data_IF_568761346620
#
_entry.id   IF_568761346620
#
_cell.length_a   1.000
_cell.length_b   1.000
_cell.length_c   1.000
_cell.angle_alpha   90.00
_cell.angle_beta   90.00
_cell.angle_gamma   90.00
#
_symmetry.space_group_name_H-M   'P 1'
#
loop_
_entity.id
_entity.type
_entity.pdbx_description
1 polymer ?
#
# COMPACT_ATOMS: atom_id res chain seq x y z
N UNK A 1 55.51 -6.14 29.49
CA UNK A 1 54.32 -6.58 29.89
C UNK A 1 53.28 -5.75 29.66
N UNK A 2 52.69 -5.25 28.56
CA UNK A 2 51.96 -4.16 28.51
C UNK A 2 50.05 -5.27 28.27
N UNK A 3 49.30 -5.34 29.27
CA UNK A 3 48.03 -5.84 28.80
C UNK A 3 47.46 -4.62 28.44
N UNK A 4 47.09 -5.18 27.10
CA UNK A 4 46.04 -4.32 26.18
C UNK A 4 44.82 -3.85 27.15
N UNK A 5 44.03 -2.35 27.17
CA UNK A 5 43.02 -2.50 27.38
C UNK A 5 42.18 -2.71 26.08
N UNK A 6 42.03 -3.50 26.38
CA UNK A 6 41.11 -4.09 24.78
C UNK A 6 39.98 -4.11 25.03
N UNK A 7 38.89 -3.90 24.73
CA UNK A 7 36.52 -4.65 25.03
C UNK A 7 36.73 -4.83 25.93
N UNK A 8 36.06 -3.13 27.16
CA UNK A 8 34.66 -3.54 27.43
C UNK A 8 34.11 -2.41 26.91
N UNK A 9 33.69 -2.00 25.22
CA UNK A 9 32.56 -2.10 25.09
C UNK A 9 31.49 -2.62 24.51
N UNK A 10 30.72 -3.35 25.73
CA UNK A 10 29.43 -3.86 25.59
C UNK A 10 28.77 -3.47 24.90
N UNK A 11 28.19 -3.64 23.37
CA UNK A 11 27.41 -3.48 22.88
C UNK A 11 26.20 -3.08 23.99
N UNK A 12 25.72 -1.86 23.99
CA UNK A 12 24.80 -1.38 24.79
C UNK A 12 24.06 -1.50 24.29
N UNK A 13 23.12 -2.28 24.14
CA UNK A 13 21.58 -2.39 23.96
C UNK A 13 20.82 -1.28 24.53
N UNK A 14 20.22 -0.42 23.36
CA UNK A 14 19.16 0.66 24.09
C UNK A 14 18.27 0.22 23.63
N UNK A 15 16.92 0.46 24.40
CA UNK A 15 15.92 -0.23 24.86
C UNK A 15 15.01 0.31 23.71
N UNK A 16 13.99 -0.48 23.02
CA UNK A 16 13.38 0.32 21.97
C UNK A 16 12.37 1.42 22.19
N UNK A 17 12.18 2.16 21.54
CA UNK A 17 11.12 3.86 21.61
C UNK A 17 9.82 3.01 22.07
N UNK A 18 9.13 3.44 22.72
CA UNK A 18 7.83 3.22 23.17
C UNK A 18 6.64 3.76 22.45
N UNK A 19 6.71 5.39 22.43
CA UNK A 19 5.80 6.04 22.15
C UNK A 19 6.50 6.98 20.63
N UNK A 20 5.41 7.47 19.84
CA UNK A 20 5.60 7.44 18.53
C UNK A 20 4.51 8.83 18.15
N UNK A 21 5.66 10.24 17.56
CA UNK A 21 4.03 11.39 16.79
C UNK A 21 4.66 11.65 15.53
N UNK A 22 3.81 11.74 14.74
CA UNK A 22 4.17 12.57 13.67
C UNK A 22 4.58 13.60 13.84
N UNK A 23 5.66 14.47 13.27
CA UNK A 23 6.08 15.73 13.03
C UNK A 23 5.53 16.15 11.94
N UNK A 24 5.14 17.23 11.04
CA UNK A 24 4.67 17.92 10.28
C UNK A 24 5.38 18.93 9.99
N UNK A 25 6.11 19.26 8.90
CA UNK A 25 6.83 20.97 8.58
C UNK A 25 5.27 21.82 8.09
N UNK A 26 5.49 23.13 8.45
CA UNK A 26 4.64 24.08 8.25
C UNK A 26 4.98 24.46 6.98
N UNK A 27 5.95 24.91 6.48
CA UNK A 27 6.59 24.90 5.18
C UNK A 27 7.68 24.14 4.46
N UNK A 28 7.96 24.12 3.01
CA UNK A 28 8.89 23.40 2.36
C UNK A 28 10.11 23.74 2.44
N UNK A 29 10.45 25.22 3.39
CA UNK A 29 11.63 25.55 3.77
C UNK A 29 11.96 24.87 5.21
N UNK A 30 11.05 24.64 5.74
CA UNK A 30 11.02 23.77 7.29
C UNK A 30 11.14 22.67 7.04
N UNK A 31 10.47 21.83 5.91
CA UNK A 31 11.08 19.96 5.62
C UNK A 31 12.47 19.97 5.57
N UNK A 32 13.16 20.89 4.62
CA UNK A 32 14.67 20.52 4.47
C UNK A 32 15.74 20.94 5.84
N UNK A 33 15.18 21.95 6.67
CA UNK A 33 15.90 21.64 7.89
C UNK A 33 15.20 21.39 8.87
N UNK A 34 13.90 20.57 9.34
CA UNK A 34 13.76 19.68 9.93
C UNK A 34 14.61 18.05 9.82
N UNK A 35 14.52 17.89 8.54
CA UNK A 35 15.52 16.62 7.90
C UNK A 35 17.08 16.94 8.84
N UNK A 36 17.33 17.74 8.72
CA UNK A 36 18.86 18.47 8.77
C UNK A 36 18.78 17.91 10.34
N UNK A 37 17.78 18.61 11.07
CA UNK A 37 17.74 18.81 12.54
C UNK A 37 17.48 17.50 12.88
N UNK A 38 16.23 16.29 12.26
CA UNK A 38 16.48 15.49 12.94
C UNK A 38 17.54 14.57 12.74
N UNK A 39 18.23 14.49 12.12
CA UNK A 39 19.24 13.70 11.68
C UNK A 39 20.18 13.72 12.77
N UNK A 40 20.77 14.77 13.34
CA UNK A 40 21.53 15.68 14.27
C UNK A 40 20.95 14.98 15.51
N UNK A 41 20.09 14.99 15.96
CA UNK A 41 18.94 15.11 17.14
C UNK A 41 19.27 13.14 17.47
N UNK A 42 19.06 12.61 16.16
CA UNK A 42 19.22 11.00 16.36
C UNK A 42 20.75 10.36 16.68
N UNK A 43 21.67 11.33 16.23
CA UNK A 43 23.05 10.93 16.28
C UNK A 43 23.37 11.59 17.80
N UNK A 44 22.64 12.61 18.44
CA UNK A 44 23.25 13.16 19.68
C UNK A 44 22.05 11.51 20.66
N UNK A 45 20.92 10.82 20.61
CA UNK A 45 19.96 10.55 21.25
C UNK A 45 20.13 9.32 20.34
N UNK A 46 20.45 7.67 21.06
CA UNK A 46 20.69 6.73 20.58
C UNK A 46 19.30 5.79 20.76
N UNK A 47 18.28 6.55 21.35
CA UNK A 47 17.16 6.07 22.16
C UNK A 47 16.01 7.00 21.03
N UNK A 48 16.73 7.46 20.37
CA UNK A 48 15.35 8.90 19.76
C UNK A 48 15.80 8.28 18.11
N UNK A 49 14.47 7.92 17.30
CA UNK A 49 14.18 7.45 16.16
C UNK A 49 13.22 8.11 15.43
N UNK A 50 13.97 8.13 13.73
CA UNK A 50 13.04 8.86 13.01
C UNK A 50 12.52 8.17 11.73
N UNK A 51 11.89 7.69 11.68
CA UNK A 51 11.19 7.16 10.05
C UNK A 51 10.04 7.89 9.53
N UNK A 52 10.32 7.90 7.76
CA UNK A 52 9.34 8.89 7.19
C UNK A 52 8.63 7.26 6.75
N UNK A 53 6.97 7.21 6.85
CA UNK A 53 5.84 6.64 6.32
C UNK A 53 5.82 6.47 5.29
N UNK A 54 6.25 5.06 4.52
CA UNK A 54 6.03 6.02 2.77
C UNK A 54 4.81 6.10 2.28
N UNK A 55 3.89 5.35 2.76
CA UNK A 55 2.28 5.31 2.15
C UNK A 55 2.05 6.74 3.08
N UNK A 56 1.91 7.26 4.06
CA UNK A 56 1.58 8.42 4.32
C UNK A 56 2.17 9.75 4.20
N UNK A 57 3.86 9.23 3.85
CA UNK A 57 4.47 10.56 3.88
C UNK A 57 5.01 11.43 5.10
N UNK A 58 3.86 10.98 6.36
CA UNK A 58 5.11 11.58 7.35
C UNK A 58 5.59 11.17 8.00
N UNK A 59 6.56 12.33 8.48
CA UNK A 59 8.06 11.85 9.66
C UNK A 59 7.47 11.31 10.96
N UNK A 60 8.11 10.05 11.34
CA UNK A 60 7.20 10.02 12.67
C UNK A 60 8.77 9.96 13.71
N UNK A 61 8.23 10.47 14.61
CA UNK A 61 9.95 10.65 15.48
C UNK A 61 8.99 9.38 16.62
N UNK A 62 10.25 8.63 16.98
CA UNK A 62 9.62 7.65 17.98
C UNK A 62 10.92 7.48 19.33
N UNK A 63 10.38 7.91 20.67
CA UNK A 63 11.32 8.04 21.62
C UNK A 63 10.39 7.16 22.82
N UNK A 64 11.36 7.60 24.31
CA UNK A 64 11.29 6.76 25.15
C UNK A 64 10.07 7.26 25.81
N UNK A 65 9.04 8.04 26.15
CA UNK A 65 8.34 8.76 26.32
C UNK A 65 8.04 10.09 25.74
N UNK A 66 6.43 10.22 26.18
CA UNK A 66 6.05 11.50 26.31
C UNK A 66 6.92 12.97 26.03
N UNK A 67 6.99 12.79 27.31
CA UNK A 67 8.33 14.47 28.10
C UNK A 67 9.32 13.95 27.19
N UNK A 68 9.89 12.84 26.60
CA UNK A 68 10.91 13.02 26.13
C UNK A 68 11.10 13.49 24.37
N UNK A 69 9.96 13.05 23.74
CA UNK A 69 9.25 13.67 22.35
C UNK A 69 9.04 15.08 22.50
N UNK A 70 8.23 15.40 23.61
CA UNK A 70 8.31 17.51 23.69
C UNK A 70 9.36 17.95 23.66
N UNK A 71 10.49 16.91 24.57
CA UNK A 71 11.80 18.09 24.52
C UNK A 71 12.35 17.61 23.08
N UNK A 72 12.36 17.12 22.50
CA UNK A 72 12.71 17.15 20.93
C UNK A 72 12.26 17.81 20.29
N UNK A 73 10.54 18.17 20.24
CA UNK A 73 10.05 19.18 19.23
C UNK A 73 10.39 20.27 20.03
N UNK A 74 10.66 20.90 21.40
CA UNK A 74 10.82 21.87 21.94
C UNK A 74 12.09 22.40 21.38
N UNK A 75 13.10 21.75 21.36
CA UNK A 75 14.24 21.55 20.54
C UNK A 75 14.48 22.09 18.82
N UNK A 76 13.40 21.40 18.37
CA UNK A 76 13.51 21.46 17.06
C UNK A 76 12.82 23.11 16.56
N UNK A 77 11.96 23.74 17.54
CA UNK A 77 11.10 25.11 17.21
C UNK A 77 12.29 25.82 17.66
N UNK A 78 13.22 25.74 18.77
CA UNK A 78 13.53 26.98 19.62
C UNK A 78 15.27 26.89 19.25
N UNK A 79 16.05 25.47 19.25
CA UNK A 79 17.03 25.76 18.50
C UNK A 79 17.65 25.27 17.02
N UNK A 80 16.68 24.72 16.46
CA UNK A 80 16.56 24.93 14.71
C UNK A 80 16.26 25.31 14.10
N UNK A 81 14.66 26.20 14.97
CA UNK A 81 13.96 27.41 14.46
C UNK A 81 13.02 26.41 13.66
N UNK A 82 12.59 25.20 13.60
CA UNK A 82 11.68 24.72 12.14
C UNK A 82 10.16 24.62 12.60
N UNK A 83 9.69 25.55 12.04
CA UNK A 83 8.12 25.61 12.07
C UNK A 83 7.46 24.22 12.04
N UNK A 84 6.59 23.22 13.01
CA UNK A 84 6.23 22.07 12.87
C UNK A 84 4.83 21.67 13.87
N UNK A 85 4.11 21.11 13.13
CA UNK A 85 2.84 20.60 13.75
C UNK A 85 3.19 19.12 14.28
N UNK A 86 2.65 18.94 15.72
CA UNK A 86 2.78 17.61 15.89
C UNK A 86 1.59 17.09 16.33
N UNK A 87 1.28 15.48 16.14
CA UNK A 87 -0.16 14.85 15.84
C UNK A 87 0.05 13.07 16.29
N UNK A 88 -0.90 12.78 16.28
CA UNK A 88 -0.53 11.57 16.38
C UNK A 88 -0.33 10.99 14.95
N UNK A 89 0.66 9.78 14.19
CA UNK A 89 0.83 9.36 13.37
C UNK A 89 -0.56 8.47 12.76
N UNK A 90 -0.56 8.95 11.49
CA UNK A 90 -1.80 8.25 10.72
C UNK A 90 -1.65 6.72 10.14
N UNK A 91 -2.82 6.20 10.65
CA UNK A 91 -2.64 4.68 10.52
C UNK A 91 -2.92 4.46 8.92
N UNK A 92 -1.64 3.93 7.71
CA UNK A 92 -1.83 3.46 6.74
C UNK A 92 -3.44 2.22 6.84
N UNK A 93 -4.57 2.37 6.37
CA UNK A 93 -5.65 1.47 6.75
C UNK A 93 -5.31 0.77 4.88
N UNK A 94 -5.65 -0.54 4.98
CA UNK A 94 -5.44 -1.43 3.85
C UNK A 94 -6.72 -2.39 3.48
N UNK A 95 -7.06 -2.48 3.28
CA UNK A 95 -8.48 -3.72 2.54
C UNK A 95 -7.91 -5.45 2.89
N UNK A 96 -8.56 -6.53 2.48
CA UNK A 96 -8.12 -7.46 2.67
C UNK A 96 -9.59 -8.05 2.26
N UNK A 97 -9.68 -9.42 1.62
CA UNK A 97 -11.03 -10.47 1.56
C UNK A 97 -10.91 -11.70 2.64
N UNK A 98 -11.99 -12.28 3.21
CA UNK A 98 -11.81 -13.02 4.16
C UNK A 98 -12.09 -14.64 3.39
N UNK A 99 -13.19 -14.27 2.45
CA UNK A 99 -13.59 -15.27 1.67
C UNK A 99 -13.16 -15.72 0.02
N UNK A 100 -13.17 -16.87 -0.83
CA UNK A 100 -12.51 -16.84 -1.95
C UNK A 100 -14.56 -16.45 -2.85
N UNK A 101 -13.90 -15.87 -4.30
CA UNK A 101 -15.50 -15.44 -4.77
C UNK A 101 -14.67 -15.44 -6.34
N UNK A 102 -15.73 -15.70 -6.89
CA UNK A 102 -15.77 -15.37 -8.53
C UNK A 102 -16.52 -14.40 -8.88
N UNK A 103 -15.64 -14.01 -10.06
CA UNK A 103 -16.60 -12.69 -10.51
C UNK A 103 -16.15 -12.76 -11.91
N UNK A 104 -17.39 -12.19 -12.59
CA UNK A 104 -17.16 -12.36 -14.33
C UNK A 104 -16.51 -10.81 -14.24
N UNK A 105 -15.60 -10.61 -15.18
CA UNK A 105 -15.23 -9.10 -15.88
C UNK A 105 -15.74 -8.65 -17.16
N UNK A 106 -16.14 -7.79 -17.41
CA UNK A 106 -17.27 -7.77 -18.65
C UNK A 106 -17.35 -6.51 -19.43
N UNK A 107 -16.47 -6.08 -20.06
CA UNK A 107 -16.51 -4.97 -20.75
C UNK A 107 -16.77 -4.84 -22.48
N UNK A 108 -17.84 -3.98 -22.68
CA UNK A 108 -18.57 -4.32 -24.33
C UNK A 108 -19.09 -2.95 -24.58
N UNK A 109 -18.56 -2.75 -25.44
CA UNK A 109 -17.97 -0.98 -26.16
C UNK A 109 -18.64 -1.15 -27.21
N UNK A 110 -19.42 -0.80 -28.09
CA UNK A 110 -19.73 -0.11 -29.40
C UNK A 110 -19.77 1.54 -29.17
N UNK A 111 -19.17 2.09 -30.51
CA UNK A 111 -19.33 3.26 -30.95
C UNK A 111 -18.93 3.33 -32.43
N UNK A 112 -20.22 3.65 -33.66
CA UNK A 112 -20.04 3.65 -34.53
C UNK A 112 -19.03 3.61 -34.86
N UNK A 113 -18.37 1.92 -35.03
CA UNK A 113 -17.07 1.50 -36.10
C UNK A 113 -16.61 0.25 -35.48
N UNK A 114 -15.34 0.19 -34.91
CA UNK A 114 -14.84 -1.19 -34.42
C UNK A 114 -14.93 -0.75 -32.48
N UNK A 115 -15.51 -1.91 -32.40
CA UNK A 115 -16.10 -2.15 -31.09
C UNK A 115 -14.81 -2.35 -30.03
N UNK A 116 -15.05 -2.50 -28.92
CA UNK A 116 -14.29 -2.49 -28.05
C UNK A 116 -14.95 -4.17 -26.57
N UNK A 117 -14.23 -5.53 -27.07
CA UNK A 117 -14.70 -6.12 -26.15
C UNK A 117 -13.59 -6.63 -25.39
N UNK A 118 -13.94 -7.10 -23.62
CA UNK A 118 -12.71 -8.07 -23.02
C UNK A 118 -13.56 -8.62 -22.35
N UNK A 119 -13.54 -9.70 -22.16
CA UNK A 119 -14.49 -10.43 -21.09
C UNK A 119 -13.75 -11.79 -20.47
N UNK A 120 -13.31 -11.57 -19.07
CA UNK A 120 -12.59 -12.51 -18.17
C UNK A 120 -13.43 -13.32 -17.21
N UNK A 121 -13.21 -14.10 -16.62
CA UNK A 121 -13.55 -14.56 -15.36
C UNK A 121 -12.43 -15.00 -13.89
N UNK A 122 -12.88 -14.27 -12.59
CA UNK A 122 -11.76 -13.99 -11.90
C UNK A 122 -12.06 -14.98 -10.73
N UNK A 123 -11.16 -15.74 -10.00
CA UNK A 123 -11.46 -16.11 -9.36
C UNK A 123 -10.41 -15.37 -7.76
N UNK A 124 -11.13 -14.54 -6.81
CA UNK A 124 -10.28 -14.05 -5.89
C UNK A 124 -10.54 -14.67 -4.86
N UNK A 125 -9.21 -14.92 -4.17
CA UNK A 125 -9.11 -15.69 -2.88
C UNK A 125 -8.04 -15.05 -2.14
N UNK A 126 -8.21 -14.85 -0.67
CA UNK A 126 -7.11 -14.52 0.44
C UNK A 126 -6.17 -15.57 0.59
N UNK A 127 -5.15 -14.72 0.91
CA UNK A 127 -3.72 -15.50 1.41
C UNK A 127 -3.39 -14.74 2.29
N UNK A 128 -2.29 -15.53 3.03
CA UNK A 128 -2.01 -14.70 4.78
C UNK A 128 -1.39 -13.77 4.61
N UNK A 129 -1.00 -12.97 5.66
CA UNK A 129 -1.00 -12.12 6.06
C UNK A 129 0.23 -11.46 5.77
N UNK A 130 0.81 -11.00 4.78
CA UNK A 130 2.17 -10.61 4.19
C UNK A 130 2.74 -11.17 3.24
N UNK A 131 2.25 -11.89 2.75
CA UNK A 131 2.29 -12.49 1.62
C UNK A 131 1.74 -11.68 0.04
N UNK A 132 1.53 -10.83 0.36
CA UNK A 132 1.28 -9.64 -0.66
C UNK A 132 -0.07 -10.18 -2.28
N UNK A 133 0.91 -9.87 -3.29
CA UNK A 133 -0.59 -9.84 -4.29
C UNK A 133 0.34 -11.40 -5.06
N UNK A 134 -0.57 -12.36 -5.78
CA UNK A 134 -0.05 -13.13 -6.55
C UNK A 134 -1.50 -13.04 -7.70
N UNK A 135 -0.63 -13.09 -8.88
CA UNK A 135 -1.48 -13.27 -9.97
C UNK A 135 -1.67 -14.63 -10.71
N UNK A 136 -2.43 -15.42 -10.71
CA UNK A 136 -2.58 -16.81 -12.05
C UNK A 136 -3.33 -17.23 -13.25
N UNK A 137 -2.44 -17.76 -14.07
CA UNK A 137 -3.14 -17.67 -14.89
C UNK A 137 -3.15 -19.42 -15.07
N UNK A 138 -5.00 -19.61 -15.19
CA UNK A 138 -5.41 -21.15 -15.47
C UNK A 138 -5.95 -21.25 -16.74
N UNK A 139 -6.25 -20.46 -17.31
CA UNK A 139 -7.33 -20.03 -19.13
C UNK A 139 -6.69 -21.49 -19.46
N UNK A 140 -7.47 -22.44 -20.12
CA UNK A 140 -7.39 -23.15 -20.78
C UNK A 140 -7.87 -23.58 -21.92
N UNK A 141 -7.03 -24.31 -23.15
CA UNK A 141 -8.23 -24.00 -24.45
C UNK A 141 -7.35 -22.73 -25.45
N UNK A 142 -7.14 -21.99 -24.96
CA UNK A 142 -7.08 -20.52 -25.84
C UNK A 142 -8.38 -19.83 -25.99
N UNK A 143 -9.04 -19.60 -24.29
CA UNK A 143 -10.14 -19.23 -24.42
C UNK A 143 -10.02 -17.55 -24.33
N UNK A 144 -8.82 -17.22 -23.74
CA UNK A 144 -8.50 -15.70 -23.99
C UNK A 144 -6.84 -16.37 -24.07
N UNK A 145 -6.26 -15.25 -25.26
CA UNK A 145 -4.83 -15.19 -26.01
C UNK A 145 -4.07 -14.81 -25.28
N UNK A 146 -2.81 -15.05 -24.63
CA UNK A 146 -1.66 -15.19 -24.09
C UNK A 146 -1.46 -13.50 -23.70
N UNK A 147 -1.61 -12.62 -25.06
CA UNK A 147 -1.33 -11.47 -25.01
C UNK A 147 -2.33 -10.64 -24.28
N UNK A 148 -3.59 -11.01 -23.80
CA UNK A 148 -4.38 -10.28 -22.94
C UNK A 148 -4.39 -10.53 -21.71
N UNK A 149 -3.21 -11.56 -21.09
CA UNK A 149 -3.19 -11.94 -19.82
C UNK A 149 -2.34 -11.05 -18.79
N UNK A 150 -1.89 -10.13 -19.69
CA UNK A 150 -0.70 -9.13 -18.80
C UNK A 150 -1.62 -8.08 -18.46
N UNK A 151 -2.53 -7.78 -19.69
CA UNK A 151 -3.68 -6.32 -19.62
C UNK A 151 -4.39 -6.85 -18.42
N UNK A 152 -5.06 -7.61 -18.15
CA UNK A 152 -6.03 -7.91 -17.19
C UNK A 152 -5.29 -8.45 -15.73
N UNK A 153 -4.18 -8.60 -15.49
CA UNK A 153 -3.26 -8.42 -14.31
C UNK A 153 -3.01 -7.05 -14.14
N UNK A 154 -2.85 -6.54 -15.12
CA UNK A 154 -2.60 -4.64 -15.16
C UNK A 154 -3.81 -3.81 -14.18
N UNK A 155 -4.98 -4.52 -14.99
CA UNK A 155 -6.25 -3.95 -14.57
C UNK A 155 -6.36 -4.28 -13.36
N UNK A 156 -6.25 -5.34 -12.92
CA UNK A 156 -6.75 -6.01 -11.21
C UNK A 156 -5.71 -5.12 -10.27
N UNK A 157 -4.66 -4.76 -10.58
CA UNK A 157 -3.50 -4.37 -9.84
C UNK A 157 -3.89 -2.76 -9.89
N UNK A 158 -4.32 -2.18 -10.11
CA UNK A 158 -4.80 -0.78 -10.79
C UNK A 158 -6.14 -0.83 -9.75
N UNK A 159 -7.04 -1.79 -9.82
CA UNK A 159 -8.24 -1.67 -9.19
C UNK A 159 -7.67 -2.20 -7.67
N UNK A 160 -6.63 -2.65 -7.39
CA UNK A 160 -6.55 -2.85 -5.92
C UNK A 160 -5.47 -1.80 -5.53
N UNK A 161 -4.66 -0.91 -5.93
CA UNK A 161 -4.35 0.46 -5.71
C UNK A 161 -4.95 1.27 -4.93
N UNK A 162 -6.59 1.12 -5.59
CA UNK A 162 -7.25 2.37 -5.19
C UNK A 162 -8.19 1.43 -4.57
N UNK A 163 -8.11 0.53 -4.44
CA UNK A 163 -9.07 0.15 -3.26
C UNK A 163 -10.28 -0.13 -3.52
N UNK A 164 -11.47 -1.13 -2.77
CA UNK A 164 -12.87 -1.47 -3.85
C UNK A 164 -13.70 -0.57 -2.51
N UNK A 165 -13.76 -0.60 -1.55
CA UNK A 165 -14.57 -0.93 -0.36
C UNK A 165 -14.62 0.89 -0.02
N UNK A 166 -13.33 0.98 0.62
CA UNK A 166 -13.64 2.09 1.30
C UNK A 166 -12.54 3.16 0.74
N UNK A 167 -11.72 3.04 -0.25
CA UNK A 167 -10.53 3.41 -0.73
C UNK A 167 -9.07 3.10 -0.52
N UNK A 168 -9.68 2.22 0.54
CA UNK A 168 -7.72 2.05 0.67
C UNK A 168 -6.98 0.85 -0.05
N UNK A 169 -5.77 0.91 -0.62
CA UNK A 169 -4.85 0.16 -1.50
C UNK A 169 -5.28 -1.90 -0.61
N UNK A 170 -5.67 -2.58 -1.51
CA UNK A 170 -5.77 -4.39 -1.28
C UNK A 170 -4.54 -5.17 -0.94
N UNK A 171 -4.41 -6.00 -0.05
CA UNK A 171 -3.17 -6.67 0.16
C UNK A 171 -3.73 -8.03 0.68
N UNK A 172 -2.60 -9.13 0.23
CA UNK A 172 -2.86 -10.12 0.69
C UNK A 172 -3.89 -10.75 -0.24
N UNK A 173 -3.91 -11.22 -1.69
CA UNK A 173 -4.69 -11.19 -2.23
C UNK A 173 -4.42 -12.39 -3.19
N UNK A 174 -4.82 -13.42 -3.71
CA UNK A 174 -4.55 -13.79 -5.06
C UNK A 174 -6.05 -13.81 -5.95
N UNK A 175 -5.34 -13.69 -7.13
CA UNK A 175 -6.54 -13.53 -8.29
C UNK A 175 -5.74 -14.45 -9.27
N UNK A 176 -6.53 -15.45 -9.42
CA UNK A 176 -6.91 -16.38 -10.92
C UNK A 176 -7.58 -16.24 -11.85
N UNK A 177 -7.14 -15.94 -13.00
CA UNK A 177 -8.10 -16.13 -14.23
C UNK A 177 -8.09 -17.36 -14.80
N UNK A 178 -8.89 -17.98 -14.86
CA UNK A 178 -9.43 -19.26 -15.00
C UNK A 178 -9.89 -19.58 -16.95
N UNK A 179 -11.01 -18.43 -17.39
CA UNK A 179 -11.92 -18.70 -18.25
C UNK A 179 -12.14 -17.14 -18.98
N UNK A 180 -12.31 -16.86 -20.24
CA UNK A 180 -13.35 -15.84 -20.51
C UNK A 180 -13.77 -15.73 -22.04
N UNK A 181 -13.78 -14.92 -22.91
CA UNK A 181 -13.67 -14.94 -24.36
C UNK A 181 -13.44 -13.61 -25.06
N UNK A 182 -12.68 -13.56 -26.04
CA UNK A 182 -12.11 -12.79 -27.07
C UNK A 182 -13.03 -12.80 -28.52
N UNK A 183 -12.98 -11.59 -29.00
CA UNK A 183 -13.51 -11.11 -30.07
C UNK A 183 -11.96 -11.14 -31.45
N UNK A 184 -12.03 -11.53 -32.39
CA UNK A 184 -10.51 -11.29 -33.12
C UNK A 184 -10.56 -9.93 -33.26
N UNK A 185 -11.99 -9.15 -33.59
CA UNK A 185 -11.44 -7.68 -34.06
C UNK A 185 -12.21 -6.68 -33.06
N UNK A 186 -12.96 -7.36 -32.38
CA UNK A 186 -13.44 -6.19 -31.05
C UNK A 186 -12.81 -6.12 -30.00
N UNK A 187 -11.20 -7.13 -29.71
CA UNK A 187 -11.08 -7.43 -28.40
C UNK A 187 -9.40 -6.45 -28.81
N UNK A 188 -9.20 -5.98 -27.82
CA UNK A 188 -7.97 -5.21 -27.37
C UNK A 188 -7.56 -5.02 -25.97
N UNK A 189 -6.10 -4.72 -25.84
CA UNK A 189 -5.81 -4.95 -24.45
C UNK A 189 -6.13 -4.23 -23.70
N UNK A 190 -6.69 -2.70 -23.76
CA UNK A 190 -7.18 -1.75 -23.32
C UNK A 190 -8.99 -2.61 -22.99
N UNK A 191 -9.28 -2.92 -23.55
CA UNK A 191 -10.79 -3.81 -23.15
C UNK A 191 -10.67 -4.88 -21.91
N UNK A 192 -9.39 -5.43 -22.23
CA UNK A 192 -9.30 -6.71 -20.81
C UNK A 192 -8.44 -6.02 -19.76
N UNK A 193 -7.96 -4.99 -19.81
CA UNK A 193 -8.00 -4.49 -18.51
C UNK A 193 -8.67 -3.87 -18.11
N UNK A 194 -9.58 -3.27 -18.73
CA UNK A 194 -11.22 -2.52 -18.33
C UNK A 194 -11.60 -4.10 -17.70
N UNK A 195 -11.91 -4.61 -18.82
CA UNK A 195 -12.58 -6.20 -17.68
C UNK A 195 -11.77 -7.11 -16.63
N UNK A 196 -10.60 -6.47 -16.45
CA UNK A 196 -10.09 -6.91 -15.30
C UNK A 196 -10.42 -6.08 -13.94
N UNK A 197 -10.10 -5.13 -14.29
CA UNK A 197 -10.62 -3.94 -13.23
C UNK A 197 -11.85 -4.25 -12.76
N UNK A 198 -13.20 -4.22 -13.60
CA UNK A 198 -14.23 -4.29 -13.47
C UNK A 198 -14.53 -5.59 -12.97
N UNK A 199 -14.16 -6.80 -12.74
CA UNK A 199 -13.82 -8.14 -12.46
C UNK A 199 -13.40 -8.15 -10.70
N UNK A 200 -12.36 -7.54 -10.48
CA UNK A 200 -11.81 -7.24 -9.04
C UNK A 200 -12.89 -6.26 -8.28
N UNK A 201 -13.65 -4.83 -9.16
CA UNK A 201 -14.37 -4.08 -8.18
C UNK A 201 -15.72 -4.68 -8.13
N UNK A 202 -16.30 -5.44 -9.27
CA UNK A 202 -17.52 -6.37 -8.70
C UNK A 202 -17.88 -7.28 -7.85
N UNK A 203 -16.84 -7.46 -7.58
CA UNK A 203 -16.56 -8.21 -5.72
C UNK A 203 -17.26 -8.18 -4.85
N UNK A 204 -16.43 -6.30 -4.85
CA UNK A 204 -16.26 -5.87 -3.44
C UNK A 204 -17.58 -4.95 -3.33
N UNK A 205 -18.55 -4.35 -4.33
CA UNK A 205 -19.33 -3.97 -3.96
C UNK A 205 -20.41 -5.09 -3.55
N UNK A 206 -20.99 -4.69 -2.25
CA UNK A 206 -22.03 -5.38 -1.62
C UNK A 206 -23.48 -5.57 -2.46
N UNK A 207 -23.12 -6.65 -3.27
CA UNK A 207 -25.05 -7.01 -4.00
C UNK A 207 -26.17 -6.50 -3.08
N UNK A 208 -27.10 -5.92 -4.01
CA UNK A 208 -28.20 -5.40 -3.64
C UNK A 208 -29.03 -6.45 -2.85
N UNK A 209 -28.65 -7.60 -3.20
CA UNK A 209 -29.20 -9.18 -2.51
C UNK A 209 -28.92 -9.50 -1.21
N UNK A 210 -27.82 -9.05 -0.87
CA UNK A 210 -27.33 -8.88 0.42
C UNK A 210 -27.15 -8.48 1.80
N UNK A 211 -27.43 -7.00 1.12
CA UNK A 211 -28.19 -6.02 1.71
C UNK A 211 -29.99 -6.56 2.34
N UNK A 212 -30.18 -7.34 1.66
CA UNK A 212 -32.06 -7.91 2.11
C UNK A 212 -31.92 -9.43 2.96
N UNK A 213 -30.72 -9.05 3.75
CA UNK A 213 -30.35 -10.26 4.89
C UNK A 213 -29.80 -10.10 6.24
N UNK A 214 -30.13 -8.94 6.57
CA UNK A 214 -29.30 -8.51 7.56
C UNK A 214 -30.71 -7.72 8.04
#
# INVERSE_FOLDING_TARGET
MSRGLGDVYKRQVFPDPVISVAVEPKTKADQEKMGIALQKLAEEDPTFRVHTDPETAQTIISGMGELHLDIIVDRLLREFKVGCTVGNPQVAYRETIRKSVKSEGKFVRQSGGKGQYGHCWLEISPREAGEGFLFENKVVGGAIPKEYIGPIENGVKEAMENGVVAGYPMVDIKVTVYDGSYHEVDSSEMAFKIAGSMGCLLYTSPSPRDMRRS
#
